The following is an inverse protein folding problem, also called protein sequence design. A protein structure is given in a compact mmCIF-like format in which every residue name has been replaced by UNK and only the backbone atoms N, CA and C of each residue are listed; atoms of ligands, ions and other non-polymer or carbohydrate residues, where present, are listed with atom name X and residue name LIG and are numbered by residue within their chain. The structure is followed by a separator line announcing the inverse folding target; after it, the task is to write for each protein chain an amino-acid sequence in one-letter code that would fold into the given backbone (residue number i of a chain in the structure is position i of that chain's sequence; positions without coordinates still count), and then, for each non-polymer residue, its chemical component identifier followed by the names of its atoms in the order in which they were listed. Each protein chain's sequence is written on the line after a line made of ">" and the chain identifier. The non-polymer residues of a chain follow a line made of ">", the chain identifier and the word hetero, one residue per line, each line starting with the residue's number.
data_IF_264590325633
#
_entry.id   IF_264590325633
#
_cell.length_a   1.000
_cell.length_b   1.000
_cell.length_c   1.000
_cell.angle_alpha   90.00
_cell.angle_beta   90.00
_cell.angle_gamma   90.00
#
_symmetry.space_group_name_H-M   'P 1'
#
loop_
_entity.id
_entity.type
_entity.pdbx_description
1 polymer ?
#
# COMPACT_ATOMS: atom_id res chain seq x y z
N UNK A 1 17.41 -41.89 -20.34
CA UNK A 1 16.97 -41.20 -19.30
C UNK A 1 18.90 -40.90 -18.72
N UNK A 2 19.06 -39.68 -18.32
CA UNK A 2 19.41 -39.44 -17.34
C UNK A 2 19.15 -37.83 -16.80
N UNK A 3 18.33 -37.39 -16.30
CA UNK A 3 17.51 -36.29 -15.51
C UNK A 3 18.47 -35.39 -14.59
N UNK A 4 18.64 -34.12 -15.04
CA UNK A 4 19.14 -33.34 -13.63
C UNK A 4 19.36 -31.79 -14.42
N UNK A 5 18.78 -30.97 -13.98
CA UNK A 5 19.45 -29.60 -13.81
C UNK A 5 18.48 -28.40 -14.33
N UNK A 6 17.31 -28.48 -13.52
CA UNK A 6 16.35 -27.00 -13.59
C UNK A 6 16.86 -26.33 -12.82
N UNK A 7 17.57 -25.42 -13.18
CA UNK A 7 18.29 -23.88 -12.70
C UNK A 7 17.13 -23.86 -12.50
N UNK A 8 16.29 -23.59 -11.09
CA UNK A 8 15.67 -22.78 -10.47
C UNK A 8 16.18 -21.38 -10.71
N UNK A 9 15.72 -20.57 -11.51
CA UNK A 9 15.85 -18.70 -11.47
C UNK A 9 15.73 -18.70 -10.56
N UNK A 10 16.38 -18.03 -9.38
CA UNK A 10 16.33 -16.91 -8.28
C UNK A 10 15.36 -16.13 -9.03
N UNK A 11 14.13 -15.95 -9.21
CA UNK A 11 13.21 -14.85 -9.24
C UNK A 11 13.32 -14.19 -7.96
N UNK A 12 15.03 -12.90 -8.24
CA UNK A 12 14.98 -11.58 -7.31
C UNK A 12 13.46 -11.13 -7.00
N UNK A 13 12.98 -12.05 -5.41
CA UNK A 13 12.08 -11.80 -5.14
C UNK A 13 12.47 -10.19 -4.57
N UNK A 14 11.89 -8.80 -5.24
CA UNK A 14 11.93 -7.84 -4.85
C UNK A 14 11.43 -7.83 -3.47
N UNK A 15 12.55 -6.94 -2.80
CA UNK A 15 12.38 -6.91 -0.97
C UNK A 15 11.07 -6.66 -0.71
N UNK A 16 10.08 -7.24 -0.26
CA UNK A 16 8.77 -6.88 0.41
C UNK A 16 9.13 -5.78 1.52
N UNK A 17 8.63 -4.55 0.76
CA UNK A 17 8.96 -3.71 2.10
C UNK A 17 7.92 -3.89 2.88
N UNK A 18 7.64 -4.60 3.68
CA UNK A 18 6.63 -5.02 4.92
C UNK A 18 6.54 -3.53 5.33
N UNK A 19 6.01 -2.69 4.98
CA UNK A 19 5.96 -1.49 5.25
C UNK A 19 4.26 -2.08 6.86
N UNK A 20 5.09 -1.66 7.72
CA UNK A 20 4.30 -2.25 9.13
C UNK A 20 3.07 -1.09 9.21
N UNK A 21 1.86 -1.48 9.24
CA UNK A 21 0.89 -0.60 9.19
C UNK A 21 1.18 -0.30 10.55
N UNK A 22 0.52 0.88 11.55
CA UNK A 22 0.68 1.95 12.02
C UNK A 22 -0.90 2.31 12.68
N UNK A 23 -1.19 1.94 13.76
CA UNK A 23 -2.67 2.43 14.10
C UNK A 23 -2.80 4.23 13.45
N UNK A 24 -1.99 4.82 13.54
CA UNK A 24 -2.01 6.18 12.94
C UNK A 24 -2.59 5.80 10.97
N UNK A 25 -2.24 5.30 10.65
CA UNK A 25 -2.26 4.49 9.13
C UNK A 25 -3.89 4.35 9.00
N UNK A 26 -4.63 3.73 9.97
CA UNK A 26 -5.98 3.72 9.91
C UNK A 26 -6.57 4.70 9.78
N UNK A 27 -6.26 5.38 10.81
CA UNK A 27 -7.02 7.19 11.09
C UNK A 27 -6.61 7.97 9.73
N UNK A 28 -5.80 7.71 9.24
CA UNK A 28 -5.58 8.07 7.39
C UNK A 28 -6.27 7.81 6.50
N UNK A 29 -6.05 6.18 6.53
CA UNK A 29 -7.05 5.56 5.53
C UNK A 29 -8.65 5.48 5.70
N UNK A 30 -9.03 5.66 7.15
CA UNK A 30 -10.85 6.03 7.59
C UNK A 30 -11.24 7.44 7.09
N UNK A 31 -10.41 8.41 7.27
CA UNK A 31 -10.32 10.08 6.81
C UNK A 31 -10.65 9.64 5.56
N UNK A 32 -9.49 9.48 4.38
CA UNK A 32 -9.30 9.57 3.27
C UNK A 32 -10.87 9.02 2.71
N UNK A 33 -11.43 7.32 3.29
CA UNK A 33 -12.42 6.73 2.88
C UNK A 33 -13.93 7.48 2.93
N UNK A 34 -13.82 8.43 4.53
CA UNK A 34 -14.92 9.06 4.81
C UNK A 34 -15.15 11.09 4.07
N UNK A 35 -13.74 11.18 3.68
CA UNK A 35 -13.84 12.33 2.66
C UNK A 35 -14.29 11.89 1.02
N UNK A 36 -13.58 10.81 0.65
CA UNK A 36 -14.58 10.23 -0.62
C UNK A 36 -16.11 9.84 -0.39
N UNK A 37 -16.50 9.33 0.30
CA UNK A 37 -17.94 9.21 0.68
C UNK A 37 -18.72 10.61 0.46
N UNK A 38 -18.37 11.57 1.44
CA UNK A 38 -18.60 12.52 1.43
C UNK A 38 -18.72 13.47 0.16
N UNK A 39 -17.66 13.20 -0.86
CA UNK A 39 -17.57 13.50 -2.74
C UNK A 39 -19.29 12.73 -2.92
N UNK A 40 -19.71 11.66 -2.74
CA UNK A 40 -20.54 10.91 -3.34
C UNK A 40 -19.28 9.87 -4.42
N UNK A 41 -18.03 9.87 -4.12
CA UNK A 41 -17.65 8.42 -4.76
C UNK A 41 -17.78 6.80 -4.02
N UNK A 42 -18.89 6.89 -3.12
CA UNK A 42 -19.27 5.64 -2.46
C UNK A 42 -20.79 5.47 -3.22
N UNK A 43 -20.93 4.20 -4.23
CA UNK A 43 -22.12 3.95 -4.42
C UNK A 43 -22.44 2.46 -4.04
N UNK A 44 -23.73 2.42 -3.57
CA UNK A 44 -24.46 0.81 -3.07
C UNK A 44 -23.16 -0.53 -2.94
N UNK A 45 -21.97 0.29 -1.86
CA UNK A 45 -20.93 -0.60 -0.85
C UNK A 45 -20.03 -0.50 -1.83
N UNK A 46 -19.29 -0.21 -3.02
CA UNK A 46 -18.50 -0.07 -3.98
C UNK A 46 -17.97 1.59 -4.23
N UNK A 47 -16.94 1.03 -3.70
CA UNK A 47 -15.83 2.54 -4.27
C UNK A 47 -15.76 2.72 -5.63
N UNK A 48 -16.00 4.15 -6.26
CA UNK A 48 -15.50 4.05 -8.11
C UNK A 48 -13.89 4.03 -7.89
N UNK A 49 -13.14 4.18 -9.27
CA UNK A 49 -12.16 4.32 -9.30
C UNK A 49 -11.40 5.39 -8.65
N UNK A 50 -11.79 6.63 -8.71
CA UNK A 50 -11.46 7.43 -8.78
C UNK A 50 -11.37 7.65 -6.95
N UNK A 51 -12.17 7.14 -6.36
CA UNK A 51 -11.94 6.89 -4.54
C UNK A 51 -10.82 5.67 -4.32
N UNK A 52 -10.19 4.96 -4.77
CA UNK A 52 -9.29 4.10 -4.93
C UNK A 52 -7.95 5.33 -5.55
N UNK A 53 -7.85 5.89 -6.02
CA UNK A 53 -7.13 6.21 -6.45
C UNK A 53 -6.62 7.38 -5.43
N UNK A 54 -7.41 8.18 -5.39
CA UNK A 54 -7.28 9.45 -4.39
C UNK A 54 -6.69 8.62 -2.55
N UNK A 55 -7.26 7.40 -2.22
CA UNK A 55 -7.31 6.95 -1.01
C UNK A 55 -5.29 6.72 -0.83
N UNK A 56 -5.51 6.02 -2.15
CA UNK A 56 -3.94 5.38 -2.15
C UNK A 56 -2.86 6.53 -2.44
N UNK A 57 -3.15 7.69 -2.89
CA UNK A 57 -2.28 8.46 -3.24
C UNK A 57 -2.19 9.19 -1.42
N UNK A 58 -3.43 9.57 -0.82
CA UNK A 58 -3.25 9.85 0.08
C UNK A 58 -2.58 9.01 1.46
N UNK A 59 -2.92 7.94 1.23
CA UNK A 59 -2.12 6.81 2.49
C UNK A 59 -0.57 7.25 1.73
N UNK A 60 0.03 6.82 0.22
CA UNK A 60 1.34 7.16 -0.04
C UNK A 60 2.29 8.31 0.50
N UNK A 61 1.52 9.72 0.42
CA UNK A 61 1.15 10.72 1.40
C UNK A 61 1.58 10.55 2.92
N UNK A 62 0.97 10.26 3.84
CA UNK A 62 1.06 10.15 4.87
C UNK A 62 2.05 9.14 4.91
N UNK A 63 2.54 7.46 4.91
CA UNK A 63 3.23 6.60 4.79
C UNK A 63 4.63 7.16 4.60
N UNK A 64 4.83 7.92 3.40
CA UNK A 64 5.91 8.48 2.50
C UNK A 64 6.32 9.69 3.83
N UNK A 65 5.40 10.47 4.23
CA UNK A 65 5.91 11.48 5.39
C UNK A 65 6.12 10.82 6.83
N UNK A 66 5.64 9.73 7.27
CA UNK A 66 5.84 8.73 8.39
C UNK A 66 7.22 7.70 8.50
N UNK A 67 7.94 7.86 6.99
CA UNK A 67 9.14 6.93 6.87
C UNK A 67 9.51 8.91 6.92
N UNK A 68 9.92 9.04 8.15
CA UNK A 68 10.90 10.15 8.05
C UNK A 68 12.55 9.38 8.12
N UNK A 69 13.27 9.93 8.21
CA UNK A 69 15.28 9.00 8.12
C UNK A 69 15.22 8.53 9.49
N UNK A 70 14.59 8.51 10.64
CA UNK A 70 14.88 7.78 11.57
C UNK A 70 14.55 5.45 11.56
N UNK A 71 14.33 5.07 10.42
CA UNK A 71 14.05 4.17 10.34
C UNK A 71 15.41 3.70 9.58
N UNK A 72 16.47 4.37 9.21
CA UNK A 72 18.03 4.14 8.49
C UNK A 72 18.53 3.78 9.56
N UNK A 73 19.04 2.85 10.14
CA UNK A 73 20.11 1.90 10.46
C UNK A 73 21.41 2.18 9.56
N UNK A 74 22.19 2.87 10.03
CA UNK A 74 23.67 2.58 9.58
C UNK A 74 23.89 1.32 9.63
#
# INVERSE_FOLDING_TARGET
>A
MPNKGNKTVEANQPSKDNLRWYDDMDEVLLNALAKEALKGNKHDDSWTTEAYANVVKTLSIAIGSHITNNHIKK
#
